data_IF_782681552397
#
_entry.id   IF_782681552397
#
_cell.length_a   1.000
_cell.length_b   1.000
_cell.length_c   1.000
_cell.angle_alpha   90.00
_cell.angle_beta   90.00
_cell.angle_gamma   90.00
#
_symmetry.space_group_name_H-M   'P 1'
#
loop_
_entity.id
_entity.type
_entity.pdbx_description
1 polymer ?
#
# COMPACT_ATOMS: atom_id res chain seq x y z
N UNK A 1 -33.26 13.75 6.46
CA UNK A 1 -33.42 12.70 6.71
C UNK A 1 -32.59 11.30 6.25
N UNK A 2 -32.44 11.29 4.98
CA UNK A 2 -31.44 10.45 4.03
C UNK A 2 -30.15 10.50 4.19
N UNK A 3 -30.19 12.46 4.42
CA UNK A 3 -28.76 12.50 4.21
C UNK A 3 -27.69 11.87 5.36
N UNK A 4 -28.25 12.29 6.81
CA UNK A 4 -28.20 11.59 7.78
C UNK A 4 -27.61 10.10 8.01
N UNK A 5 -28.68 9.48 7.72
CA UNK A 5 -28.89 7.94 7.63
C UNK A 5 -27.42 7.33 6.89
N UNK A 6 -27.48 8.41 5.88
CA UNK A 6 -26.44 7.81 4.59
C UNK A 6 -25.23 8.29 5.47
N UNK A 7 -24.80 8.89 6.20
CA UNK A 7 -23.16 9.48 6.65
C UNK A 7 -23.73 8.74 7.78
N UNK A 8 -24.60 8.24 9.02
CA UNK A 8 -24.21 7.20 9.81
C UNK A 8 -23.83 5.52 9.16
N UNK A 9 -24.30 4.96 8.07
CA UNK A 9 -24.24 4.15 7.27
C UNK A 9 -23.09 3.96 6.98
N UNK A 10 -22.30 4.83 6.07
CA UNK A 10 -20.88 4.99 5.45
C UNK A 10 -20.06 5.30 6.76
N UNK A 11 -19.96 5.87 7.96
CA UNK A 11 -18.98 5.69 9.12
C UNK A 11 -19.23 4.52 10.05
N UNK A 12 -20.19 4.01 10.13
CA UNK A 12 -20.46 1.90 10.53
C UNK A 12 -20.23 1.13 9.30
N UNK A 13 -20.37 1.18 8.24
CA UNK A 13 -19.21 0.50 7.07
C UNK A 13 -18.06 1.05 7.10
N UNK A 14 -17.71 2.00 7.02
CA UNK A 14 -16.20 2.01 6.95
C UNK A 14 -15.36 1.65 8.64
N UNK A 15 -15.67 1.64 9.76
CA UNK A 15 -15.38 1.02 11.02
C UNK A 15 -15.78 -0.60 11.40
N UNK A 16 -16.82 -1.40 10.76
CA UNK A 16 -16.12 -2.42 10.37
C UNK A 16 -15.04 -2.91 9.38
N UNK A 17 -15.33 -2.25 8.15
CA UNK A 17 -13.99 -1.95 7.12
C UNK A 17 -12.62 -2.16 8.29
N UNK A 18 -12.41 -1.20 8.89
CA UNK A 18 -11.14 -0.85 9.90
C UNK A 18 -11.00 -1.76 10.98
N UNK A 19 -11.68 -2.22 11.41
CA UNK A 19 -11.67 -3.64 12.38
C UNK A 19 -11.31 -4.72 11.84
N UNK A 20 -12.02 -5.11 10.64
CA UNK A 20 -11.36 -6.41 9.76
C UNK A 20 -9.91 -6.24 8.90
N UNK A 21 -9.53 -4.81 8.43
CA UNK A 21 -8.45 -4.12 8.28
C UNK A 21 -7.13 -4.53 9.42
N UNK A 22 -7.47 -4.53 10.37
CA UNK A 22 -6.58 -4.79 11.90
C UNK A 22 -6.17 -6.24 12.00
N UNK A 23 -7.52 -7.22 11.95
CA UNK A 23 -7.31 -8.64 12.10
C UNK A 23 -6.94 -9.35 10.57
N UNK A 24 -6.46 -8.42 9.36
CA UNK A 24 -6.07 -9.20 8.39
C UNK A 24 -4.93 -8.83 8.55
N UNK A 25 -4.17 -8.20 9.30
CA UNK A 25 -2.68 -7.80 9.35
C UNK A 25 -2.02 -8.24 10.50
N UNK A 26 -2.83 -8.99 11.46
CA UNK A 26 -2.60 -10.14 12.37
C UNK A 26 -2.50 -11.50 11.80
N UNK A 27 -3.37 -11.61 11.17
CA UNK A 27 -3.61 -12.64 10.18
C UNK A 27 -2.02 -12.93 9.45
N UNK A 28 -1.83 -11.76 8.71
CA UNK A 28 -0.56 -11.68 7.50
C UNK A 28 0.67 -12.12 8.70
N UNK A 29 0.98 -11.05 9.34
CA UNK A 29 1.86 -11.14 10.16
C UNK A 29 2.38 -12.81 10.77
N UNK A 30 1.05 -13.22 11.56
CA UNK A 30 1.14 -15.06 11.69
C UNK A 30 1.40 -15.67 10.64
N UNK A 31 1.06 -15.02 9.88
CA UNK A 31 1.71 -15.85 8.49
C UNK A 31 3.22 -15.93 8.17
N UNK A 32 3.83 -14.75 8.13
CA UNK A 32 5.17 -14.70 8.01
C UNK A 32 6.38 -15.32 9.35
N UNK A 33 5.47 -15.38 10.57
CA UNK A 33 5.89 -16.63 11.56
C UNK A 33 6.51 -17.77 11.00
N UNK A 34 5.68 -18.14 10.32
CA UNK A 34 5.69 -19.98 9.85
C UNK A 34 6.61 -19.93 8.41
N UNK A 35 6.65 -18.90 7.30
CA UNK A 35 7.23 -18.52 5.82
C UNK A 35 7.64 -16.85 6.26
N UNK A 36 8.83 -16.74 6.87
CA UNK A 36 9.41 -15.30 6.66
C UNK A 36 9.81 -15.03 5.48
N UNK A 37 9.47 -15.35 4.35
CA UNK A 37 10.31 -15.75 3.26
C UNK A 37 9.11 -15.23 2.05
N UNK A 38 8.10 -15.34 2.64
CA UNK A 38 6.96 -15.30 1.61
C UNK A 38 6.77 -13.67 1.28
N UNK A 39 7.41 -13.41 -0.18
CA UNK A 39 7.49 -12.01 -0.45
C UNK A 39 5.91 -11.16 -0.64
N UNK A 40 5.06 -12.09 -0.89
CA UNK A 40 3.64 -11.68 -1.30
C UNK A 40 3.00 -11.02 -0.12
N UNK A 41 3.47 -11.89 0.95
CA UNK A 41 2.47 -11.58 2.39
C UNK A 41 3.73 -10.76 2.90
N UNK A 42 4.87 -10.22 2.79
CA UNK A 42 5.62 -9.30 3.09
C UNK A 42 5.12 -8.07 2.21
N UNK A 43 4.61 -8.30 0.73
CA UNK A 43 4.06 -6.85 0.40
C UNK A 43 2.57 -6.81 0.43
N UNK A 44 2.00 -7.27 0.99
CA UNK A 44 0.39 -7.40 1.28
C UNK A 44 0.38 -6.61 2.89
N UNK A 45 1.28 -7.01 3.52
CA UNK A 45 1.86 -6.41 5.03
C UNK A 45 1.96 -4.73 4.42
N UNK A 46 2.94 -4.20 3.38
CA UNK A 46 3.25 -3.22 3.04
C UNK A 46 2.30 -2.35 2.33
N UNK A 47 1.22 -3.10 1.78
CA UNK A 47 -0.23 -2.94 1.45
C UNK A 47 -1.20 -2.02 2.16
N UNK A 48 -1.14 -2.62 3.43
CA UNK A 48 -1.57 -2.14 4.75
C UNK A 48 -1.03 -1.16 4.98
N UNK A 49 0.22 -0.79 5.43
CA UNK A 49 0.79 0.24 5.71
C UNK A 49 0.57 1.43 5.08
N UNK A 50 0.86 1.26 4.13
CA UNK A 50 0.25 2.14 2.71
C UNK A 50 -0.97 3.21 2.77
N UNK A 51 -2.13 1.49 2.95
CA UNK A 51 -3.12 2.17 2.96
C UNK A 51 -3.67 2.76 4.15
N UNK A 52 -3.24 2.31 4.81
CA UNK A 52 -3.35 3.02 6.39
C UNK A 52 -2.74 4.77 6.87
N UNK A 53 -1.90 4.60 5.80
CA UNK A 53 -0.61 6.08 5.96
C UNK A 53 -1.52 7.14 4.71
N UNK A 54 -2.11 6.47 4.23
CA UNK A 54 -2.70 7.31 2.60
C UNK A 54 -4.32 7.56 3.05
N UNK A 55 -5.00 7.07 3.93
CA UNK A 55 -6.24 7.61 4.86
C UNK A 55 -6.32 9.16 5.01
N UNK A 56 -7.30 9.73 4.91
CA UNK A 56 -7.77 10.93 5.36
C UNK A 56 -7.57 11.27 6.71
N UNK A 57 -7.12 12.26 7.45
CA UNK A 57 -6.94 12.22 8.82
C UNK A 57 -8.05 12.40 9.70
N UNK A 58 -9.34 12.43 9.27
CA UNK A 58 -10.48 11.72 10.22
C UNK A 58 -10.84 10.21 9.68
N UNK A 59 -10.70 10.04 8.93
CA UNK A 59 -10.34 8.62 8.98
C UNK A 59 -9.53 7.76 9.47
N UNK A 60 -8.08 8.37 9.82
CA UNK A 60 -7.26 7.74 10.85
C UNK A 60 -7.49 7.86 12.50
N UNK A 61 -8.59 8.95 12.40
CA UNK A 61 -8.74 9.73 13.82
C UNK A 61 -9.82 8.71 14.08
N UNK A 62 -10.62 7.55 13.54
CA UNK A 62 -11.55 6.87 13.68
C UNK A 62 -11.18 5.48 13.75
N UNK A 63 -10.06 5.22 13.09
CA UNK A 63 -9.30 3.72 13.22
C UNK A 63 -8.31 3.81 14.52
N UNK A 64 -8.00 4.90 14.70
CA UNK A 64 -7.82 5.29 16.14
C UNK A 64 -8.53 5.26 17.18
N UNK A 65 -9.45 5.63 17.07
CA UNK A 65 -10.68 5.00 18.59
C UNK A 65 -11.20 3.61 18.49
N UNK A 66 -10.92 3.29 17.15
CA UNK A 66 -11.32 1.89 17.43
C UNK A 66 -10.10 0.54 17.77
N UNK A 67 -9.44 0.55 17.28
CA UNK A 67 -8.01 -0.30 17.35
C UNK A 67 -7.23 0.53 19.22
N UNK A 68 -7.78 1.56 19.38
CA UNK A 68 -7.34 2.01 20.44
C UNK A 68 -6.08 2.82 20.10
N UNK A 69 -4.98 2.31 20.69
CA UNK A 69 -3.80 3.06 20.38
C UNK A 69 -2.85 2.17 18.89
N UNK A 70 -3.48 2.06 17.56
CA UNK A 70 -2.63 1.05 16.44
C UNK A 70 -1.25 2.02 16.54
N UNK A 71 -0.21 1.37 15.97
CA UNK A 71 1.32 2.00 16.21
C UNK A 71 1.14 3.00 14.86
N UNK A 72 1.25 4.02 14.34
CA UNK A 72 0.77 5.07 13.35
C UNK A 72 1.54 4.37 12.53
N UNK A 73 0.71 3.97 11.09
CA UNK A 73 1.07 3.07 9.90
C UNK A 73 1.85 4.45 9.06
N UNK A 74 2.96 4.26 8.82
CA UNK A 74 3.56 5.94 8.23
C UNK A 74 4.49 5.42 6.69
N UNK A 75 4.38 5.76 5.90
CA UNK A 75 5.28 5.82 4.65
C UNK A 75 6.50 5.07 5.27
N UNK A 76 7.14 5.18 6.09
CA UNK A 76 8.27 4.54 5.95
C UNK A 76 8.18 3.28 6.32
N UNK A 77 7.29 2.67 7.09
CA UNK A 77 6.97 1.56 7.07
C UNK A 77 6.57 0.81 6.38
N UNK A 78 5.83 1.28 5.29
CA UNK A 78 5.36 0.86 3.88
C UNK A 78 6.62 0.76 2.97
N UNK A 79 7.38 1.68 3.09
CA UNK A 79 8.97 1.70 2.20
C UNK A 79 9.48 0.45 2.99
N UNK A 80 9.75 -0.10 4.38
CA UNK A 80 10.81 -0.86 4.44
C UNK A 80 9.81 -2.63 4.38
N UNK A 81 8.96 -2.99 4.26
CA UNK A 81 8.18 -3.85 3.73
C UNK A 81 8.57 -4.32 2.20
N UNK A 82 8.05 -3.14 1.49
CA UNK A 82 7.88 -3.63 -0.08
C UNK A 82 9.57 -3.37 -0.26
N UNK A 83 10.31 -2.71 0.31
CA UNK A 83 11.96 -3.05 0.23
C UNK A 83 12.37 -4.46 0.42
N UNK A 84 12.34 -5.19 1.72
CA UNK A 84 12.02 -6.03 2.27
C UNK A 84 11.18 -7.21 1.18
N UNK A 85 9.83 -7.61 0.60
CA UNK A 85 9.81 -7.97 -0.01
C UNK A 85 10.35 -8.33 -1.68
N UNK A 86 10.88 -7.07 -2.51
CA UNK A 86 12.22 -7.17 -3.19
C UNK A 86 13.26 -7.65 -2.64
N UNK A 87 13.84 -7.43 -1.69
CA UNK A 87 14.86 -7.85 -1.28
C UNK A 87 14.66 -9.61 -1.04
N UNK A 88 13.86 -9.68 -0.55
CA UNK A 88 13.50 -11.44 -0.65
C UNK A 88 13.22 -11.74 -2.03
N UNK A 89 12.60 -11.45 -2.70
CA UNK A 89 12.41 -12.22 -3.67
C UNK A 89 12.92 -11.23 -5.06
N UNK A 90 14.20 -10.70 -5.50
CA UNK A 90 13.78 -9.76 -6.94
C UNK A 90 13.44 -9.73 -8.03
N UNK A 91 12.38 -8.02 -7.98
CA UNK A 91 12.11 -8.71 -9.43
C UNK A 91 10.12 -9.61 -9.87
N UNK A 92 9.99 -10.11 -8.20
CA UNK A 92 8.66 -10.70 -7.92
C UNK A 92 7.37 -10.31 -8.48
N UNK A 93 7.10 -9.42 -8.32
CA UNK A 93 5.84 -8.64 -8.81
C UNK A 93 6.09 -7.15 -9.17
N UNK A 94 5.36 -6.66 -10.29
CA UNK A 94 4.97 -5.55 -11.24
C UNK A 94 4.39 -4.58 -9.79
N UNK A 95 3.44 -4.93 -9.05
CA UNK A 95 2.55 -4.15 -8.09
C UNK A 95 3.78 -3.78 -7.20
N UNK A 96 4.56 -4.34 -6.78
CA UNK A 96 5.96 -4.18 -5.62
C UNK A 96 6.36 -3.26 -6.23
N UNK A 97 7.43 -2.79 -7.31
CA UNK A 97 7.80 -1.85 -7.98
C UNK A 97 7.55 -0.63 -8.33
N UNK A 98 5.97 -0.84 -8.23
CA UNK A 98 5.20 0.00 -8.54
C UNK A 98 4.69 1.21 -7.19
N UNK A 99 4.09 0.27 -6.12
CA UNK A 99 4.02 0.47 -5.04
C UNK A 99 5.61 1.24 -4.41
N UNK A 100 6.69 0.81 -4.70
CA UNK A 100 7.84 1.17 -4.36
C UNK A 100 8.34 2.85 -4.63
N UNK A 101 7.68 2.67 -5.73
CA UNK A 101 7.52 4.05 -6.96
C UNK A 101 6.78 5.06 -6.11
N UNK A 102 5.67 4.34 -5.65
CA UNK A 102 4.63 5.72 -5.14
C UNK A 102 4.81 5.87 -3.42
N UNK A 103 5.81 4.39 -3.11
CA UNK A 103 6.02 5.42 -1.49
C UNK A 103 7.26 6.77 -1.55
N UNK A 104 8.34 6.45 -2.19
CA UNK A 104 9.26 7.14 -2.71
C UNK A 104 9.04 8.65 -3.05
N UNK A 105 7.47 8.19 -4.06
CA UNK A 105 7.30 10.10 -3.89
C UNK A 105 6.17 10.78 -2.90
N UNK A 106 5.99 9.69 -2.00
CA UNK A 106 4.93 10.33 -0.89
C UNK A 106 6.26 10.44 0.24
N UNK A 107 7.34 10.24 0.10
CA UNK A 107 8.57 10.14 1.23
C UNK A 107 9.66 11.61 0.56
N UNK A 108 9.21 12.55 -0.83
CA UNK A 108 9.34 13.16 -1.54
C UNK A 108 11.01 12.92 -2.22
N UNK A 109 11.19 11.55 -1.89
CA UNK A 109 12.50 11.09 -2.65
C UNK A 109 12.15 10.67 -4.36
N UNK A 110 12.31 11.79 -5.07
CA UNK A 110 11.33 11.52 -6.53
C UNK A 110 12.37 11.09 -7.34
N UNK A 111 13.99 10.80 -7.32
CA UNK A 111 14.89 9.96 -8.13
C UNK A 111 14.90 8.89 -8.40
N UNK A 112 15.05 8.50 -6.64
CA UNK A 112 14.17 7.03 -6.32
C UNK A 112 12.84 6.90 -6.96
N UNK A 113 12.13 7.35 -7.06
CA UNK A 113 11.39 6.90 -7.31
C UNK A 113 10.50 6.78 -8.69
N UNK A 114 11.48 7.85 -9.33
CA UNK A 114 11.74 7.85 -10.87
C UNK A 114 12.35 6.35 -11.31
N UNK A 115 13.28 5.85 -10.70
CA UNK A 115 14.04 4.41 -11.11
C UNK A 115 12.82 3.56 -10.81
N UNK A 116 12.30 3.02 -9.63
CA UNK A 116 11.40 1.96 -9.32
C UNK A 116 10.17 2.35 -10.67
N UNK A 117 9.78 2.93 -10.87
CA UNK A 117 8.46 3.57 -11.97
C UNK A 117 8.74 3.50 -13.25
N UNK A 118 10.26 3.38 -13.57
CA UNK A 118 11.04 2.67 -14.81
C UNK A 118 10.87 1.21 -14.80
N UNK A 119 11.54 0.69 -13.65
CA UNK A 119 11.24 -0.78 -13.76
C UNK A 119 9.83 -1.31 -14.00
N UNK A 120 8.76 -1.00 -13.03
CA UNK A 120 7.55 -1.28 -13.10
C UNK A 120 7.46 -1.21 -14.77
N UNK A 121 7.39 0.32 -15.88
CA UNK A 121 7.07 -0.17 -17.11
C UNK A 121 7.95 -1.00 -17.95
N UNK A 122 8.88 -1.28 -17.85
CA UNK A 122 9.87 -1.98 -17.92
C UNK A 122 9.75 -3.60 -17.86
N UNK A 123 8.92 -4.02 -16.75
CA UNK A 123 8.31 -5.21 -16.30
C UNK A 123 7.71 -6.00 -17.44
N UNK A 124 8.14 -7.17 -17.47
CA UNK A 124 7.12 -8.01 -18.15
C UNK A 124 5.53 -8.50 -18.44
N UNK A 125 4.84 -7.89 -18.74
CA UNK A 125 2.94 -8.13 -18.91
C UNK A 125 2.63 -9.10 -19.11
N UNK A 126 2.33 -9.96 -18.43
CA UNK A 126 1.40 -11.32 -18.97
C UNK A 126 0.01 -11.45 -17.94
N UNK A 127 0.14 -10.65 -16.61
CA UNK A 127 -1.07 -10.30 -16.18
C UNK A 127 -1.99 -8.95 -15.88
N UNK A 128 -2.70 -9.37 -15.33
CA UNK A 128 -3.56 -7.83 -15.61
C UNK A 128 -3.33 -6.99 -14.69
N UNK A 129 -2.45 -7.34 -13.06
CA UNK A 129 -1.91 -6.55 -12.58
C UNK A 129 -0.59 -6.26 -13.05
N UNK A 130 0.36 -6.35 -14.04
CA UNK A 130 1.49 -5.83 -14.97
C UNK A 130 0.88 -4.77 -15.53
N UNK A 131 -0.13 -5.01 -16.16
CA UNK A 131 -0.86 -4.04 -16.97
C UNK A 131 -1.14 -2.88 -16.34
N UNK A 132 -1.81 -3.50 -15.44
CA UNK A 132 -2.04 -1.83 -14.65
C UNK A 132 -0.94 -1.47 -13.90
N UNK A 133 0.48 -2.00 -13.59
CA UNK A 133 1.24 -1.69 -12.75
C UNK A 133 2.05 -0.39 -13.75
N UNK A 134 2.12 -1.05 -15.30
CA UNK A 134 2.74 -0.63 -16.46
C UNK A 134 1.78 1.05 -16.63
N UNK A 135 0.47 0.30 -16.67
CA UNK A 135 -0.27 1.99 -16.88
C UNK A 135 0.06 2.84 -16.22
N UNK A 136 -0.13 2.84 -14.24
CA UNK A 136 -0.48 3.69 -13.73
C UNK A 136 0.84 4.22 -13.25
N UNK A 137 2.16 3.14 -13.61
CA UNK A 137 3.49 4.00 -13.66
C UNK A 137 3.80 4.87 -15.02
N UNK A 138 3.30 4.78 -16.13
CA UNK A 138 3.48 5.36 -16.90
C UNK A 138 2.72 6.64 -16.70
N UNK A 139 1.47 6.90 -16.54
CA UNK A 139 0.76 8.27 -15.94
C UNK A 139 1.36 8.61 -15.12
N UNK A 140 1.81 8.30 -13.89
CA UNK A 140 2.56 8.57 -12.60
C UNK A 140 4.18 9.46 -13.41
N UNK A 141 4.84 8.96 -14.16
CA UNK A 141 5.82 9.54 -15.09
C UNK A 141 5.57 10.98 -15.71
N UNK A 142 4.42 10.60 -16.24
CA UNK A 142 3.85 11.82 -17.35
C UNK A 142 3.90 12.98 -16.52
N UNK A 143 2.93 12.53 -15.46
CA UNK A 143 2.35 14.01 -14.92
C UNK A 143 3.83 14.46 -13.90
N UNK A 144 4.97 13.54 -13.31
CA UNK A 144 6.02 14.51 -12.99
C UNK A 144 7.04 14.81 -14.26
N UNK A 145 6.49 15.26 -15.27
CA UNK A 145 6.79 15.86 -16.68
C UNK A 145 8.29 15.07 -16.91
N UNK A 146 9.04 14.14 -16.61
CA UNK A 146 9.65 13.48 -17.07
C UNK A 146 9.32 12.49 -18.15
N UNK A 147 9.26 13.12 -19.00
CA UNK A 147 8.97 12.02 -20.32
C UNK A 147 10.00 11.33 -20.98
#
# INVERSE_FOLDING_TARGET
MSIALDAYSGLQGFRTRCGTLVAVKDHMLKSLEFDPSDATVIHMVGMWYYGIADLAWYQRSILQAIAGKPPPATYEEALSFFKKAEETSPNFYSINLLMLGKVYLKLGDQDTAVAYLRRAINYPQFTDDDHQAHQEASDLLKSLKIA
#
